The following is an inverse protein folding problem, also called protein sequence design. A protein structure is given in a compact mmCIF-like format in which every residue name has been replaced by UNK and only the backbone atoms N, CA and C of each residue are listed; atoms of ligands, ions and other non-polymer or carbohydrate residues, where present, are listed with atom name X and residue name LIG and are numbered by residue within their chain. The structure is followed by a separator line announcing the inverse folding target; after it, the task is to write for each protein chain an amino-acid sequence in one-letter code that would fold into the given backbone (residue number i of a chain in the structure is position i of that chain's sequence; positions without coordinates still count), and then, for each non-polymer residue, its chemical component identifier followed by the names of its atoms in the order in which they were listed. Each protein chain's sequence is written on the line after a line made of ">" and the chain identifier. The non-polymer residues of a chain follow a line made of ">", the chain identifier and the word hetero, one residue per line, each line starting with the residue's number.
data_IF_050527615789
#
_entry.id   IF_050527615789
#
_cell.length_a   1.000
_cell.length_b   1.000
_cell.length_c   1.000
_cell.angle_alpha   90.00
_cell.angle_beta   90.00
_cell.angle_gamma   90.00
#
_symmetry.space_group_name_H-M   'P 1'
#
loop_
_entity.id
_entity.type
_entity.pdbx_description
1 polymer ?
#
# COMPACT_ATOMS: atom_id res chain seq x y z
N UNK A 1 -29.88 -24.27 -48.82
CA UNK A 1 -30.33 -23.89 -47.93
C UNK A 1 -29.06 -23.84 -47.08
N UNK A 2 -28.54 -22.25 -46.53
CA UNK A 2 -27.45 -21.59 -46.06
C UNK A 2 -27.66 -20.80 -44.98
N UNK A 3 -28.16 -21.06 -43.70
CA UNK A 3 -27.87 -20.40 -42.15
C UNK A 3 -27.15 -20.86 -41.32
N UNK A 4 -26.42 -20.53 -40.63
CA UNK A 4 -26.01 -19.98 -39.56
C UNK A 4 -24.74 -20.64 -39.31
N UNK A 5 -23.45 -19.73 -39.63
CA UNK A 5 -22.18 -20.00 -39.17
C UNK A 5 -21.49 -18.48 -39.30
N UNK A 6 -21.99 -17.42 -39.11
CA UNK A 6 -21.43 -16.15 -39.07
C UNK A 6 -22.06 -15.02 -37.50
N UNK A 7 -22.36 -16.01 -36.40
CA UNK A 7 -22.82 -15.03 -35.43
C UNK A 7 -21.70 -14.87 -34.28
N UNK A 8 -20.63 -16.06 -34.32
CA UNK A 8 -19.61 -16.34 -33.14
C UNK A 8 -18.33 -16.09 -32.55
N UNK A 9 -17.66 -14.89 -34.53
CA UNK A 9 -16.84 -14.29 -34.29
C UNK A 9 -16.72 -12.55 -33.79
N UNK A 10 -17.93 -11.70 -33.29
CA UNK A 10 -18.14 -10.79 -33.21
C UNK A 10 -17.73 -10.51 -31.56
N UNK A 11 -18.37 -11.32 -31.25
CA UNK A 11 -18.28 -11.39 -29.51
C UNK A 11 -17.06 -11.92 -29.14
N UNK A 12 -15.79 -12.30 -30.01
CA UNK A 12 -14.62 -12.69 -29.43
C UNK A 12 -13.50 -11.59 -29.53
N UNK A 13 -13.81 -10.68 -30.24
CA UNK A 13 -12.98 -9.61 -30.73
C UNK A 13 -13.31 -8.36 -29.63
N UNK A 14 -14.49 -8.14 -29.03
CA UNK A 14 -14.52 -7.26 -28.36
C UNK A 14 -14.17 -7.37 -26.78
N UNK A 15 -13.85 -8.37 -25.98
CA UNK A 15 -13.08 -8.80 -24.78
C UNK A 15 -11.70 -8.97 -25.03
N UNK A 16 -11.15 -8.75 -26.45
CA UNK A 16 -9.81 -8.95 -26.78
C UNK A 16 -9.50 -7.16 -27.05
N UNK A 17 -10.07 -6.02 -26.96
CA UNK A 17 -10.00 -4.43 -27.03
C UNK A 17 -9.66 -4.30 -25.94
N UNK A 18 -10.23 -4.59 -24.68
CA UNK A 18 -9.75 -4.37 -23.33
C UNK A 18 -8.48 -4.43 -22.87
N UNK A 19 -7.88 -5.47 -23.60
CA UNK A 19 -6.40 -5.73 -23.00
C UNK A 19 -5.60 -4.46 -23.20
N UNK A 20 -5.93 -3.39 -23.27
CA UNK A 20 -4.73 -2.42 -23.57
C UNK A 20 -5.14 -1.28 -22.05
N UNK A 21 -5.46 -0.99 -21.47
CA UNK A 21 -5.12 -0.26 -20.51
C UNK A 21 -3.65 -0.01 -20.04
N UNK A 22 -2.93 0.66 -20.22
CA UNK A 22 -1.88 1.06 -19.53
C UNK A 22 -2.25 1.28 -18.46
N UNK A 23 -1.74 0.76 -17.15
CA UNK A 23 -1.84 0.50 -15.89
C UNK A 23 -1.56 2.18 -15.56
N UNK A 24 -2.91 2.43 -15.53
CA UNK A 24 -3.18 3.43 -14.43
C UNK A 24 -2.33 3.54 -13.32
N UNK A 25 -1.35 4.15 -13.12
CA UNK A 25 -0.73 4.41 -11.91
C UNK A 25 -1.78 4.60 -10.93
N UNK A 26 -2.15 3.09 -9.87
CA UNK A 26 -2.63 3.10 -8.39
C UNK A 26 -2.40 4.40 -8.20
N UNK A 27 -3.18 5.43 -7.45
CA UNK A 27 -2.93 6.42 -6.44
C UNK A 27 -3.36 6.52 -5.40
N UNK A 28 -2.91 6.73 -4.40
CA UNK A 28 -3.60 6.60 -3.05
C UNK A 28 -4.62 7.87 -3.06
N UNK A 29 -5.53 7.69 -2.22
CA UNK A 29 -7.03 8.32 -1.96
C UNK A 29 -6.42 9.84 -1.20
N UNK A 30 -6.70 11.00 -1.26
CA UNK A 30 -6.39 11.75 -0.40
C UNK A 30 -6.61 11.55 1.32
N UNK A 31 -7.41 10.75 1.47
CA UNK A 31 -8.08 10.42 2.58
C UNK A 31 -7.71 8.63 2.58
N UNK A 32 -6.98 7.84 2.67
CA UNK A 32 -7.29 6.29 2.57
C UNK A 32 -8.07 5.82 3.62
N UNK A 33 -8.72 4.71 3.25
CA UNK A 33 -9.33 3.83 4.24
C UNK A 33 -8.48 3.57 5.42
N UNK A 34 -8.71 3.39 6.46
CA UNK A 34 -7.89 2.42 7.85
C UNK A 34 -7.58 1.58 6.81
N UNK A 35 -8.71 0.55 6.51
CA UNK A 35 -7.92 -1.19 5.76
C UNK A 35 -7.37 -1.02 4.56
N UNK A 36 -6.13 -1.42 4.51
CA UNK A 36 -5.59 -0.83 2.77
C UNK A 36 -5.53 -2.25 2.16
N UNK A 37 -5.81 -2.87 0.94
CA UNK A 37 -4.97 -4.27 0.48
C UNK A 37 -3.75 -3.79 0.50
N UNK A 38 -3.18 -5.12 -0.14
CA UNK A 38 -1.49 -4.80 -0.38
C UNK A 38 -0.79 -4.22 -1.27
N UNK A 39 -1.83 -3.99 -1.78
CA UNK A 39 -1.58 -2.86 -3.13
C UNK A 39 -1.11 -1.07 -2.87
N UNK A 40 -2.51 -0.93 -1.82
CA UNK A 40 -2.86 0.42 -1.65
C UNK A 40 -1.88 0.56 -0.22
N UNK A 41 -1.61 -0.83 0.48
CA UNK A 41 -0.83 -0.20 1.88
C UNK A 41 0.96 -0.12 1.13
N UNK A 42 1.31 -0.41 0.15
CA UNK A 42 2.55 -0.64 -0.57
C UNK A 42 2.96 0.82 -0.92
N UNK A 43 2.15 1.41 -1.80
CA UNK A 43 2.10 3.14 -1.97
C UNK A 43 1.99 4.00 -0.68
N UNK A 44 1.43 3.64 0.45
CA UNK A 44 1.31 4.28 1.54
C UNK A 44 2.73 3.93 2.47
N UNK A 45 3.53 3.18 2.30
CA UNK A 45 4.92 3.45 2.70
C UNK A 45 6.00 2.98 1.74
N UNK A 46 5.35 2.72 0.78
CA UNK A 46 6.43 3.36 -0.48
C UNK A 46 7.53 2.31 -0.46
N UNK A 47 6.96 0.90 -0.43
CA UNK A 47 7.11 -0.30 -0.66
C UNK A 47 6.99 -1.52 -1.75
N UNK A 48 7.23 -2.30 -2.15
CA UNK A 48 7.15 -3.15 -3.10
C UNK A 48 5.65 -4.11 -2.97
N UNK A 49 4.27 -4.59 -3.40
CA UNK A 49 3.40 -4.85 -2.82
C UNK A 49 4.07 -6.38 -2.38
N UNK A 50 5.23 -6.89 -3.10
CA UNK A 50 5.44 -8.62 -2.97
C UNK A 50 6.73 -7.91 -1.69
N UNK A 51 7.35 -7.15 -1.31
CA UNK A 51 7.64 -6.65 0.37
C UNK A 51 6.64 -6.53 1.32
N UNK A 52 5.59 -6.20 1.20
CA UNK A 52 4.16 -6.51 2.15
C UNK A 52 4.05 -7.32 2.04
N UNK A 53 3.52 -8.56 1.32
CA UNK A 53 3.38 -9.80 1.43
C UNK A 53 4.46 -10.38 2.41
N UNK A 54 5.47 -10.43 2.07
CA UNK A 54 6.33 -11.12 2.87
C UNK A 54 6.60 -10.85 4.30
N UNK A 55 6.43 -8.80 4.68
CA UNK A 55 6.18 -8.58 5.69
C UNK A 55 4.83 -9.33 6.72
N UNK A 56 4.09 -9.15 5.98
CA UNK A 56 2.79 -9.95 6.38
C UNK A 56 2.92 -11.09 6.65
N UNK A 57 3.70 -12.53 6.19
CA UNK A 57 3.29 -13.63 6.00
C UNK A 57 5.15 -13.53 7.38
N UNK A 58 5.85 -12.94 7.70
CA UNK A 58 7.34 -12.89 8.57
C UNK A 58 6.51 -11.81 9.98
N UNK A 59 4.65 -11.91 10.20
CA UNK A 59 3.89 -11.31 11.03
C UNK A 59 4.72 -10.12 11.40
N UNK A 60 4.91 -9.18 10.71
CA UNK A 60 5.68 -8.03 10.76
C UNK A 60 4.96 -6.62 10.78
N UNK A 61 3.47 -6.94 10.39
CA UNK A 61 2.21 -5.78 10.20
C UNK A 61 1.05 -6.47 10.70
N UNK A 62 0.12 -5.29 10.95
CA UNK A 62 -1.02 -5.60 11.30
C UNK A 62 -2.01 -6.07 10.12
N UNK A 63 -1.80 -7.66 9.69
CA UNK A 63 -2.23 -7.64 8.72
C UNK A 63 -3.50 -9.22 9.21
N UNK A 64 -4.43 -9.21 8.21
CA UNK A 64 -5.25 -10.60 7.98
C UNK A 64 -5.66 -11.04 6.82
N UNK A 65 -6.30 -12.58 6.26
CA UNK A 65 -6.61 -12.75 5.46
C UNK A 65 -7.43 -13.01 5.36
N UNK A 66 -8.19 -12.28 4.05
CA UNK A 66 -9.68 -12.53 3.77
C UNK A 66 -9.87 -13.16 2.81
N UNK A 67 -10.42 -14.13 2.42
CA UNK A 67 -11.61 -15.48 1.77
C UNK A 67 -12.99 -14.83 1.64
N UNK A 68 -13.15 -14.70 0.16
CA UNK A 68 -14.69 -14.44 -0.19
C UNK A 68 -15.29 -15.83 0.63
N UNK A 69 -16.66 -15.79 0.91
CA UNK A 69 -17.61 -15.99 1.84
C UNK A 69 -18.62 -17.01 0.90
N UNK A 70 -18.31 -16.70 -0.45
CA UNK A 70 -19.10 -17.36 -1.86
C UNK A 70 -18.55 -17.99 -2.18
N UNK A 71 -16.96 -17.80 -2.00
CA UNK A 71 -15.91 -19.05 -2.81
C UNK A 71 -14.82 -19.58 -1.57
N UNK A 72 -14.99 -20.35 -0.69
CA UNK A 72 -14.81 -20.85 0.46
C UNK A 72 -12.96 -21.69 0.10
N UNK A 73 -12.87 -21.54 -0.69
CA UNK A 73 -11.64 -21.95 -1.83
C UNK A 73 -10.93 -21.20 -2.64
N UNK A 74 -10.85 -20.10 -2.53
CA UNK A 74 -11.01 -18.95 -3.34
C UNK A 74 -9.52 -18.74 -2.87
N UNK A 75 -8.48 -17.54 -3.64
CA UNK A 75 -7.25 -16.99 -2.79
C UNK A 75 -8.02 -16.01 -1.66
N UNK A 76 -6.92 -15.71 -0.70
CA UNK A 76 -7.15 -15.27 0.28
C UNK A 76 -6.51 -13.56 -0.06
N UNK A 77 -7.50 -12.64 0.02
CA UNK A 77 -7.24 -11.49 0.08
C UNK A 77 -5.78 -10.47 1.35
N UNK A 78 -5.35 -9.96 0.47
CA UNK A 78 -4.20 -9.74 2.25
C UNK A 78 -4.40 -8.52 2.48
N UNK A 79 -5.43 -8.21 3.79
CA UNK A 79 -5.55 -7.17 4.19
C UNK A 79 -4.40 -6.33 5.28
N UNK A 80 -4.41 -5.04 5.50
CA UNK A 80 -3.50 -3.99 6.47
C UNK A 80 -4.48 -3.52 7.07
N UNK A 81 -4.53 -3.42 8.71
CA UNK A 81 -4.94 -2.24 9.18
C UNK A 81 -3.93 -1.02 9.44
N UNK A 82 -3.97 -0.02 8.55
CA UNK A 82 -3.26 1.13 8.44
C UNK A 82 -3.49 1.86 9.65
N UNK A 83 -4.51 2.25 10.15
CA UNK A 83 -4.72 3.11 11.60
C UNK A 83 -3.59 2.43 12.96
N UNK A 84 -3.50 1.29 12.68
CA UNK A 84 -2.97 0.59 13.93
C UNK A 84 -1.70 0.93 13.38
N UNK A 85 -1.21 0.20 12.62
CA UNK A 85 0.43 0.89 11.82
C UNK A 85 0.79 2.22 12.50
N UNK A 86 -0.10 3.35 12.08
CA UNK A 86 0.53 4.57 12.20
C UNK A 86 0.48 4.65 13.95
N UNK A 87 -0.53 4.14 14.42
CA UNK A 87 -0.62 4.05 16.09
C UNK A 87 1.10 3.18 16.71
N UNK A 88 0.80 2.30 16.12
CA UNK A 88 2.56 1.80 16.68
C UNK A 88 3.70 2.47 16.50
N UNK A 89 3.73 2.91 15.13
CA UNK A 89 4.67 3.95 14.68
C UNK A 89 5.01 5.00 15.52
N UNK A 90 3.66 5.87 16.06
CA UNK A 90 4.42 7.00 16.65
C UNK A 90 4.67 6.52 18.06
N UNK A 91 4.12 5.93 18.54
CA UNK A 91 4.27 4.79 19.81
C UNK A 91 5.48 4.47 19.90
N UNK A 92 5.84 3.76 19.21
CA UNK A 92 8.06 3.62 19.26
C UNK A 92 8.67 4.95 19.34
N UNK A 93 8.42 6.06 19.01
CA UNK A 93 9.45 7.21 18.93
C UNK A 93 8.96 7.77 19.97
N UNK A 94 7.54 7.73 21.23
CA UNK A 94 7.48 8.29 22.53
C UNK A 94 8.05 6.90 23.09
N UNK A 95 8.30 5.76 23.08
CA UNK A 95 9.03 4.92 23.80
C UNK A 95 10.44 4.83 24.07
N UNK A 96 11.06 5.14 22.55
CA UNK A 96 12.46 4.90 21.83
C UNK A 96 13.22 5.65 22.91
N UNK A 97 14.32 5.33 23.63
CA UNK A 97 15.73 5.95 24.70
C UNK A 97 15.74 7.10 24.13
N UNK A 98 16.17 8.28 25.01
CA UNK A 98 16.50 9.41 24.48
C UNK A 98 17.39 9.44 23.95
N UNK A 99 18.48 8.73 23.84
CA UNK A 99 19.58 8.50 23.14
C UNK A 99 19.58 7.98 21.51
N UNK A 100 18.47 7.66 21.05
CA UNK A 100 17.52 7.44 19.93
C UNK A 100 16.93 8.47 19.24
N UNK A 101 17.10 9.54 19.90
CA UNK A 101 16.40 10.86 19.30
C UNK A 101 17.50 12.23 19.59
N UNK A 102 18.63 11.32 19.06
CA UNK A 102 19.68 12.62 18.95
C UNK A 102 19.72 13.23 18.01
N UNK A 103 18.71 13.12 16.77
CA UNK A 103 18.55 13.40 15.49
C UNK A 103 18.01 15.06 15.66
N UNK A 104 16.64 14.90 17.30
CA UNK A 104 15.94 16.48 17.63
C UNK A 104 17.12 17.57 17.61
N UNK A 105 18.40 16.96 18.10
CA UNK A 105 19.42 18.30 18.29
C UNK A 105 19.91 18.94 16.84
N UNK A 106 20.20 17.99 16.08
CA UNK A 106 20.41 18.36 14.56
C UNK A 106 19.28 19.16 13.85
N UNK A 107 18.26 18.84 14.15
CA UNK A 107 17.06 19.87 13.25
C UNK A 107 17.01 20.93 14.47
N UNK A 108 16.83 20.97 15.78
CA UNK A 108 16.55 22.29 16.79
C UNK A 108 17.87 23.10 16.45
N UNK A 109 18.61 22.82 15.83
CA UNK A 109 20.03 23.81 16.14
C UNK A 109 19.41 25.03 15.13
N UNK A 110 19.22 25.75 15.98
CA UNK A 110 19.29 27.42 15.47
C UNK A 110 20.59 27.88 15.67
N UNK A 111 20.81 28.17 14.62
CA UNK A 111 22.41 28.77 14.15
C UNK A 111 22.35 29.94 15.05
N UNK A 112 23.27 30.09 16.49
CA UNK A 112 23.62 31.08 17.33
C UNK A 112 23.73 31.89 16.35
N UNK A 113 23.85 33.45 16.40
CA UNK A 113 23.62 34.54 15.38
C UNK A 113 25.20 35.03 16.27
N UNK A 114 26.05 33.96 16.41
CA UNK A 114 27.50 34.74 16.61
C UNK A 114 28.43 34.69 15.39
N UNK A 115 28.39 36.24 14.47
CA UNK A 115 28.75 35.94 13.33
C UNK A 115 28.87 37.29 12.84
N UNK A 116 29.21 38.25 13.53
CA UNK A 116 30.46 39.95 13.44
C UNK A 116 30.03 41.10 14.29
N UNK A 117 31.02 40.19 15.11
CA UNK A 117 31.36 41.63 16.04
C UNK A 117 32.96 42.13 15.57
N UNK A 118 33.09 42.92 14.86
CA UNK A 118 34.52 43.35 14.78
C UNK A 118 34.51 44.41 13.09
#
# INVERSE_FOLDING_TARGET
>A
MNVGSEICDEKRQEVSALKKNKRDSIKLAADPSDLLSKEGFALYIGKTPRAVAEMARAGKLPAFYMTDPLKPGGHAELWINRREWDKYAAQLVDEAPTEWHDWKNRISYSKSRHGHAA
#
